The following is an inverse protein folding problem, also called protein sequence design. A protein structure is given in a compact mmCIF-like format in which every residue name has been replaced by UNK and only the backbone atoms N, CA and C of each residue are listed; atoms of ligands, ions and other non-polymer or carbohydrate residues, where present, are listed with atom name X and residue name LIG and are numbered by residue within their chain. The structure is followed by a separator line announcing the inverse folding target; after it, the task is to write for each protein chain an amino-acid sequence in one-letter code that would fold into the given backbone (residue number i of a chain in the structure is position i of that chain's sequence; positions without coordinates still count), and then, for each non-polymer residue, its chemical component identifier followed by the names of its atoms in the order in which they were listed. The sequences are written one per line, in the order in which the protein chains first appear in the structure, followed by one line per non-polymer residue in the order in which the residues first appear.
data_IF_550504077784
#
_entry.id   IF_550504077784
#
_cell.length_a   1.000
_cell.length_b   1.000
_cell.length_c   1.000
_cell.angle_alpha   90.00
_cell.angle_beta   90.00
_cell.angle_gamma   90.00
#
_symmetry.space_group_name_H-M   'P 1'
#
loop_
_entity.id
_entity.type
_entity.pdbx_description
1 polymer ?
#
# COMPACT_ATOMS: atom_id res chain seq x y z
N UNK A 1 -11.17 -12.85 13.44
CA UNK A 1 -11.98 -11.87 13.20
C UNK A 1 -12.15 -11.97 11.56
N UNK A 2 -13.38 -11.82 10.75
CA UNK A 2 -13.30 -11.93 9.49
C UNK A 2 -13.65 -10.23 8.68
N UNK A 3 -12.62 -9.94 8.29
CA UNK A 3 -12.47 -8.41 7.46
C UNK A 3 -13.29 -9.05 6.28
N UNK A 4 -14.06 -8.17 5.86
CA UNK A 4 -14.80 -8.16 4.14
C UNK A 4 -13.98 -6.75 3.66
N UNK A 5 -13.63 -7.81 2.31
CA UNK A 5 -13.03 -6.07 1.37
C UNK A 5 -14.05 -6.62 0.19
N UNK A 6 -15.03 -5.11 -0.04
CA UNK A 6 -16.56 -5.26 -0.86
C UNK A 6 -15.62 -4.49 -2.08
N UNK A 7 -15.50 -4.57 -3.05
CA UNK A 7 -15.32 -3.55 -4.57
C UNK A 7 -16.76 -2.21 -3.55
N UNK A 8 -16.01 -0.79 -4.48
CA UNK A 8 -16.64 0.18 -4.69
C UNK A 8 -17.49 0.26 -5.68
N UNK A 9 -18.46 -0.26 -6.21
CA UNK A 9 -19.48 0.06 -7.14
C UNK A 9 -20.01 1.49 -7.10
N UNK A 10 -19.56 2.38 -7.81
CA UNK A 10 -19.69 3.77 -8.22
C UNK A 10 -21.04 3.87 -9.23
N UNK A 11 -21.25 3.20 -9.72
CA UNK A 11 -21.82 2.76 -11.20
C UNK A 11 -21.17 3.19 -12.61
N UNK A 12 -19.53 3.43 -12.37
CA UNK A 12 -19.17 4.12 -13.43
C UNK A 12 -18.26 2.66 -13.80
N UNK A 13 -18.23 2.08 -14.47
CA UNK A 13 -17.40 1.13 -15.21
C UNK A 13 -15.86 1.42 -15.57
N UNK A 14 -14.79 1.79 -13.91
CA UNK A 14 -13.85 2.09 -14.56
C UNK A 14 -12.99 1.18 -15.24
N UNK A 15 -12.67 1.29 -16.44
CA UNK A 15 -11.72 0.82 -17.38
C UNK A 15 -10.02 1.28 -17.23
N UNK A 16 -9.75 0.40 -16.35
CA UNK A 16 -8.51 0.47 -15.71
C UNK A 16 -7.67 -0.47 -16.48
N UNK A 17 -8.00 -0.62 -17.18
CA UNK A 17 -6.75 -1.94 -17.98
C UNK A 17 -7.59 -1.58 -19.46
N UNK A 18 -6.75 -1.83 -20.66
CA UNK A 18 -7.79 -1.89 -22.26
C UNK A 18 -7.92 -3.32 -22.11
N UNK A 19 -8.94 -3.77 -22.50
CA UNK A 19 -9.50 -5.20 -22.91
C UNK A 19 -9.93 -5.90 -21.23
N UNK A 20 -9.83 -5.10 -20.40
CA UNK A 20 -10.40 -5.46 -18.68
C UNK A 20 -11.77 -4.97 -18.66
N UNK A 21 -12.78 -5.57 -18.73
CA UNK A 21 -14.26 -5.31 -18.45
C UNK A 21 -14.80 -5.43 -16.96
N UNK A 22 -14.16 -5.81 -15.94
CA UNK A 22 -14.10 -5.55 -14.62
C UNK A 22 -12.78 -5.67 -14.17
N UNK A 23 -11.76 -4.80 -14.06
CA UNK A 23 -10.63 -4.68 -13.02
C UNK A 23 -10.83 -5.55 -11.95
N UNK A 24 -11.62 -5.28 -10.99
CA UNK A 24 -12.07 -6.04 -9.56
C UNK A 24 -12.18 -7.26 -9.53
N UNK A 25 -12.14 -8.25 -10.60
CA UNK A 25 -11.97 -9.43 -10.86
C UNK A 25 -10.62 -9.95 -10.92
N UNK A 26 -9.81 -8.89 -10.83
CA UNK A 26 -8.72 -9.68 -11.35
C UNK A 26 -7.97 -10.01 -9.94
N UNK A 27 -7.03 -11.36 -9.68
CA UNK A 27 -6.64 -11.47 -8.57
C UNK A 27 -5.55 -10.71 -7.39
N UNK A 28 -4.57 -10.20 -8.58
CA UNK A 28 -3.77 -9.48 -8.41
C UNK A 28 -3.90 -7.86 -7.20
N UNK A 29 -4.79 -7.48 -7.84
CA UNK A 29 -5.61 -6.16 -6.82
C UNK A 29 -6.24 -6.33 -5.99
N UNK A 30 -6.53 -7.77 -5.38
CA UNK A 30 -7.35 -7.94 -4.22
C UNK A 30 -6.83 -7.91 -2.67
N UNK A 31 -7.03 -7.29 -1.92
CA UNK A 31 -6.07 -7.70 -0.47
C UNK A 31 -5.62 -8.86 0.04
N UNK A 32 -4.00 -9.02 0.15
CA UNK A 32 -3.82 -10.05 0.46
C UNK A 32 -2.97 -10.34 2.15
N UNK A 33 -3.55 -11.36 2.85
CA UNK A 33 -2.95 -11.52 4.20
C UNK A 33 -1.91 -11.19 3.71
N UNK A 34 -0.74 -10.54 5.04
CA UNK A 34 0.35 -9.69 4.54
C UNK A 34 1.51 -11.45 4.48
N UNK A 35 0.96 -12.65 5.29
CA UNK A 35 1.32 -13.31 5.24
C UNK A 35 1.96 -14.37 3.72
N UNK A 36 1.20 -14.19 3.25
CA UNK A 36 1.21 -14.79 1.92
C UNK A 36 2.18 -13.65 1.05
N UNK A 37 2.93 -12.31 1.46
CA UNK A 37 3.54 -11.71 0.72
C UNK A 37 4.40 -10.96 1.04
N UNK A 38 5.42 -11.97 2.19
CA UNK A 38 6.58 -11.30 3.02
C UNK A 38 7.63 -11.03 2.12
N UNK A 39 8.49 -9.58 2.62
CA UNK A 39 9.54 -9.39 1.77
C UNK A 39 10.27 -10.76 1.83
N UNK A 40 11.10 -10.63 0.33
CA UNK A 40 12.17 -11.48 -0.14
C UNK A 40 13.36 -11.89 0.95
N UNK A 41 13.79 -10.54 1.68
CA UNK A 41 14.87 -10.71 3.14
C UNK A 41 14.46 -11.61 3.94
N UNK A 42 13.28 -11.63 4.48
CA UNK A 42 12.59 -12.19 5.44
C UNK A 42 12.45 -13.48 5.16
N UNK A 43 12.15 -13.84 3.56
CA UNK A 43 12.24 -15.09 3.08
C UNK A 43 13.68 -15.93 3.73
N UNK A 44 14.40 -15.23 2.97
CA UNK A 44 15.62 -16.07 2.71
C UNK A 44 16.43 -15.87 4.23
N UNK A 45 15.84 -14.77 5.24
CA UNK A 45 16.97 -14.48 6.84
C UNK A 45 16.83 -15.61 7.47
N UNK A 46 17.90 -17.11 7.93
CA UNK A 46 18.39 -17.62 8.64
C UNK A 46 17.78 -17.09 10.27
N UNK A 47 16.97 -18.10 11.12
CA UNK A 47 16.48 -17.71 12.60
C UNK A 47 17.85 -17.22 13.07
N UNK A 48 19.03 -17.80 12.88
CA UNK A 48 20.25 -17.58 13.44
C UNK A 48 21.19 -17.70 12.86
N UNK A 49 22.39 -17.50 13.20
CA UNK A 49 23.42 -17.06 12.54
C UNK A 49 24.04 -18.50 12.23
N UNK A 50 25.41 -18.47 13.03
CA UNK A 50 25.56 -19.74 13.37
C UNK A 50 25.62 -20.79 14.33
N UNK A 51 24.82 -20.60 15.40
CA UNK A 51 25.01 -21.38 16.42
C UNK A 51 23.46 -21.57 16.86
N UNK A 52 22.34 -22.13 16.46
CA UNK A 52 20.78 -22.63 17.29
C UNK A 52 20.94 -22.26 18.26
N UNK A 53 20.08 -21.66 18.99
CA UNK A 53 19.81 -21.43 20.61
C UNK A 53 20.90 -20.52 21.33
N UNK A 54 21.68 -20.03 20.85
CA UNK A 54 22.59 -19.07 21.39
C UNK A 54 21.99 -17.61 21.76
N UNK A 55 21.85 -17.11 22.69
CA UNK A 55 21.07 -15.60 22.92
C UNK A 55 22.25 -14.74 22.43
N UNK A 56 21.61 -13.51 21.41
CA UNK A 56 22.90 -12.93 20.51
C UNK A 56 23.01 -12.99 19.61
N UNK A 57 22.91 -14.71 18.89
CA UNK A 57 23.05 -15.03 17.56
C UNK A 57 21.63 -15.11 16.78
N UNK A 58 20.38 -14.92 17.33
CA UNK A 58 19.25 -14.49 16.86
C UNK A 58 19.11 -13.65 15.48
N UNK A 59 18.66 -14.07 14.63
CA UNK A 59 18.16 -12.74 13.44
C UNK A 59 16.88 -12.01 14.09
N UNK A 60 15.99 -11.17 12.91
CA UNK A 60 14.86 -10.93 12.86
C UNK A 60 14.08 -11.64 12.64
N UNK A 61 14.53 -12.73 12.37
CA UNK A 61 13.21 -14.14 11.71
C UNK A 61 13.05 -15.01 13.12
N UNK A 62 13.75 -14.63 14.21
CA UNK A 62 13.29 -15.33 15.50
C UNK A 62 12.96 -13.99 16.81
N UNK A 63 12.24 -12.97 16.13
CA UNK A 63 11.66 -12.03 16.58
C UNK A 63 10.23 -12.19 16.51
N UNK A 64 9.47 -12.92 17.33
CA UNK A 64 8.18 -13.17 17.00
C UNK A 64 6.84 -12.35 16.98
N UNK A 65 7.70 -10.76 17.64
CA UNK A 65 6.81 -9.63 17.78
C UNK A 65 7.18 -9.02 16.17
N UNK A 66 7.77 -9.38 15.28
CA UNK A 66 8.37 -8.90 14.49
C UNK A 66 7.78 -10.42 13.47
N UNK A 67 7.71 -11.03 13.79
CA UNK A 67 6.97 -12.22 12.48
C UNK A 67 5.60 -12.48 13.07
N UNK A 68 5.01 -11.90 14.14
CA UNK A 68 3.53 -11.43 14.02
C UNK A 68 2.77 -10.42 13.06
N UNK A 69 3.74 -9.01 13.55
CA UNK A 69 4.00 -7.88 12.36
C UNK A 69 3.61 -8.41 10.86
N UNK A 70 4.48 -9.07 10.68
CA UNK A 70 4.57 -9.61 9.40
C UNK A 70 3.88 -10.68 8.98
N UNK A 71 3.29 -11.21 9.55
CA UNK A 71 1.36 -12.30 9.40
C UNK A 71 0.53 -11.74 9.75
N UNK A 72 0.36 -10.76 10.28
CA UNK A 72 -1.72 -9.93 10.95
C UNK A 72 -1.56 -8.95 10.40
N UNK A 73 -2.67 -9.15 9.29
CA UNK A 73 -3.35 -7.47 8.51
C UNK A 73 -3.23 -8.53 7.27
N UNK A 74 -3.90 -7.61 6.91
CA UNK A 74 -4.02 -7.61 5.25
C UNK A 74 -3.09 -6.14 4.01
N UNK A 75 -2.49 -6.35 3.76
CA UNK A 75 -1.68 -5.29 2.62
C UNK A 75 -2.82 -5.09 1.47
N UNK A 76 -3.11 -3.81 0.88
CA UNK A 76 -3.27 -3.56 -0.60
C UNK A 76 -2.71 -2.94 -0.97
N UNK A 77 -2.71 -3.76 -1.89
CA UNK A 77 -1.88 -3.63 -3.02
C UNK A 77 -2.41 -2.42 -4.35
N UNK A 78 -1.70 -1.93 -4.75
CA UNK A 78 -1.54 -0.65 -5.61
C UNK A 78 -2.43 -1.40 -6.68
N UNK A 79 -3.56 -0.81 -7.10
CA UNK A 79 -4.85 -1.29 -8.22
C UNK A 79 -4.49 -1.08 -9.42
N UNK A 80 -4.26 -0.29 -9.99
CA UNK A 80 -3.34 0.42 -11.14
C UNK A 80 -2.12 1.22 -11.29
N UNK A 81 -1.99 1.19 -12.69
CA UNK A 81 -0.50 1.88 -12.84
C UNK A 81 -0.25 2.95 -12.43
N UNK A 82 0.51 4.15 -11.84
CA UNK A 82 0.25 5.35 -11.97
C UNK A 82 1.81 6.24 -12.76
N UNK A 83 1.46 6.83 -13.18
CA UNK A 83 2.67 7.76 -14.11
C UNK A 83 2.80 9.32 -13.61
N UNK A 84 3.15 9.75 -12.86
CA UNK A 84 3.35 10.88 -12.93
C UNK A 84 4.82 11.55 -13.51
N UNK A 85 4.05 12.41 -14.81
CA UNK A 85 4.84 13.43 -15.19
C UNK A 85 4.62 14.63 -14.84
N UNK A 86 5.88 15.60 -14.74
CA UNK A 86 5.56 16.91 -14.73
C UNK A 86 5.86 17.61 -16.11
N UNK A 87 4.79 18.52 -16.02
CA UNK A 87 4.92 19.37 -17.19
C UNK A 87 5.78 20.24 -17.83
N UNK A 88 5.88 20.72 -18.60
CA UNK A 88 6.76 21.60 -19.22
C UNK A 88 7.41 22.80 -18.60
N UNK A 89 6.62 23.18 -17.51
CA UNK A 89 6.45 24.03 -16.63
C UNK A 89 7.32 23.67 -14.75
N UNK A 90 7.24 22.16 -15.27
CA UNK A 90 8.08 21.40 -14.00
C UNK A 90 7.00 21.14 -13.00
N UNK A 91 5.38 21.62 -13.11
CA UNK A 91 4.77 21.81 -12.05
C UNK A 91 3.30 21.36 -11.67
N UNK A 92 3.27 20.25 -12.86
CA UNK A 92 1.67 19.87 -12.99
C UNK A 92 2.58 17.97 -12.85
N UNK A 93 1.42 17.68 -11.88
CA UNK A 93 1.26 15.97 -11.97
C UNK A 93 0.08 15.09 -13.41
N UNK A 94 0.52 14.90 -14.44
CA UNK A 94 -0.12 13.88 -14.54
C UNK A 94 -0.12 12.05 -14.47
N UNK A 95 -1.27 11.91 -13.91
CA UNK A 95 -1.57 10.59 -13.67
C UNK A 95 -2.23 10.42 -14.92
N UNK A 96 -1.93 9.48 -16.08
CA UNK A 96 -2.53 8.68 -16.98
C UNK A 96 -3.81 8.16 -16.48
N UNK A 97 -3.51 7.00 -15.17
CA UNK A 97 -5.07 6.84 -14.20
C UNK A 97 -5.68 8.27 -13.88
N UNK A 98 -6.50 8.95 -14.58
CA UNK A 98 -7.46 9.97 -13.58
C UNK A 98 -8.25 9.69 -12.92
N UNK A 99 -8.56 8.02 -12.86
CA UNK A 99 -9.94 7.37 -12.37
C UNK A 99 -9.73 7.37 -10.82
N UNK A 100 -8.37 7.19 -10.59
CA UNK A 100 -7.82 6.38 -9.68
C UNK A 100 -6.89 6.97 -8.62
N UNK A 101 -6.57 8.52 -8.37
CA UNK A 101 -6.38 9.18 -7.24
C UNK A 101 -7.22 10.78 -7.40
N UNK A 102 -6.74 10.80 -5.82
CA UNK A 102 -7.55 12.44 -5.49
C UNK A 102 -6.33 13.44 -4.72
N UNK A 103 -6.49 14.61 -4.87
CA UNK A 103 -5.63 16.04 -4.46
C UNK A 103 -6.00 16.36 -3.30
N UNK A 104 -5.25 16.85 -2.71
CA UNK A 104 -5.44 17.61 -1.43
C UNK A 104 -4.86 19.10 -1.52
N UNK A 105 -5.17 20.36 -1.66
CA UNK A 105 -4.71 21.21 -2.28
C UNK A 105 -4.07 22.03 -0.86
N UNK A 106 -2.71 22.76 -0.80
CA UNK A 106 -1.86 23.05 0.26
C UNK A 106 -2.48 23.78 1.33
N UNK A 107 -3.61 24.21 0.90
CA UNK A 107 -4.18 25.26 1.64
C UNK A 107 -5.19 23.98 2.62
N UNK A 108 -6.01 22.32 2.60
CA UNK A 108 -6.02 21.54 3.42
C UNK A 108 -4.53 20.92 3.88
N UNK A 109 -3.22 20.53 3.72
CA UNK A 109 -2.69 19.99 4.29
C UNK A 109 -1.79 21.05 5.47
N UNK A 110 -1.68 22.39 4.90
CA UNK A 110 -1.10 23.42 5.85
C UNK A 110 0.27 23.20 5.53
N UNK A 111 0.87 23.78 6.20
CA UNK A 111 2.87 24.16 6.74
C UNK A 111 2.99 22.76 6.17
N UNK A 112 2.61 21.51 6.34
CA UNK A 112 2.86 20.06 6.42
C UNK A 112 3.61 19.91 4.95
N UNK A 113 2.79 20.52 4.39
CA UNK A 113 3.35 20.05 2.79
C UNK A 113 3.57 21.73 1.96
N UNK A 114 3.62 22.43 2.54
CA UNK A 114 3.62 23.73 2.08
C UNK A 114 4.76 24.18 1.32
N UNK A 115 6.06 23.78 1.99
CA UNK A 115 7.51 23.45 1.61
C UNK A 115 8.28 22.49 0.91
N UNK A 116 7.14 21.31 0.67
CA UNK A 116 7.74 20.36 -0.30
C UNK A 116 7.78 20.38 -1.70
N UNK A 117 9.06 20.03 -2.53
CA UNK A 117 9.12 20.57 -3.64
C UNK A 117 8.66 19.00 -4.40
N UNK A 118 8.53 18.15 -3.43
CA UNK A 118 7.38 17.06 -4.15
C UNK A 118 6.19 17.36 -4.18
N UNK A 119 5.32 17.21 -5.61
CA UNK A 119 4.51 17.46 -5.75
C UNK A 119 3.76 19.13 -5.43
N UNK A 120 4.42 19.91 -5.57
CA UNK A 120 4.23 21.55 -5.31
C UNK A 120 3.27 21.64 -3.66
N UNK A 121 3.82 20.65 -2.95
CA UNK A 121 2.13 20.79 -1.87
C UNK A 121 1.07 20.31 -1.78
N UNK A 122 0.91 19.81 -3.15
CA UNK A 122 -0.08 18.55 -3.29
C UNK A 122 0.29 17.37 -2.57
N UNK A 123 -1.27 17.49 -1.73
CA UNK A 123 -1.44 15.56 -1.15
C UNK A 123 -1.50 15.26 -2.13
N UNK A 124 -1.21 13.99 -2.87
CA UNK A 124 -1.74 13.04 -3.54
C UNK A 124 -1.99 11.91 -2.77
N UNK A 125 -3.33 11.97 -2.78
CA UNK A 125 -3.89 10.41 -2.44
C UNK A 125 -4.23 8.80 -3.43
N UNK A 126 -3.71 8.18 -3.62
CA UNK A 126 -4.14 7.15 -4.06
C UNK A 126 -5.61 7.03 -4.02
N UNK A 127 -6.64 6.55 -4.59
CA UNK A 127 -7.93 6.17 -4.10
C UNK A 127 -7.75 4.69 -4.30
N UNK A 128 -8.28 3.75 -3.13
CA UNK A 128 -8.28 2.52 -3.59
C UNK A 128 -9.55 1.77 -3.70
N UNK A 129 -10.26 0.81 -4.62
CA UNK A 129 -10.91 0.79 -4.78
C UNK A 129 -12.06 -0.47 -3.50
N UNK A 130 -11.70 -0.70 -2.65
CA UNK A 130 -12.23 -1.25 -1.58
C UNK A 130 -12.71 -0.50 -0.42
N UNK A 131 -14.36 -1.10 -0.21
CA UNK A 131 -14.74 -0.88 1.17
C UNK A 131 -14.24 -2.20 1.99
N UNK A 132 -14.00 -1.79 3.17
CA UNK A 132 -13.24 -2.55 4.57
C UNK A 132 -14.50 -2.62 5.10
N UNK A 133 -14.83 -3.32 5.36
CA UNK A 133 -15.82 -3.86 6.67
C UNK A 133 -15.14 -4.40 7.66
N UNK A 134 -15.47 -4.12 9.12
CA UNK A 134 -15.06 -4.82 10.06
C UNK A 134 -16.38 -5.19 10.81
N UNK A 135 -16.43 -6.32 11.67
CA UNK A 135 -17.32 -6.38 12.92
C UNK A 135 -17.49 -5.24 13.52
N UNK A 136 -18.54 -5.37 14.27
CA UNK A 136 -19.18 -3.96 15.64
C UNK A 136 -18.17 -4.48 16.25
N UNK A 137 -17.78 -3.15 17.04
CA UNK A 137 -16.32 -3.43 17.40
C UNK A 137 -15.36 -3.15 17.70
N UNK A 138 -15.36 -2.84 15.87
CA UNK A 138 -13.53 -3.15 15.63
C UNK A 138 -13.68 -2.18 14.70
N UNK A 139 -12.38 -1.27 14.47
CA UNK A 139 -11.63 -0.56 13.41
C UNK A 139 -10.13 -0.80 12.90
N UNK A 140 -10.21 -0.22 11.82
CA UNK A 140 -9.00 -1.24 10.79
C UNK A 140 -7.79 0.24 10.95
N UNK A 141 -6.76 -0.01 10.95
CA UNK A 141 -5.90 0.75 11.59
C UNK A 141 -5.00 0.95 9.90
N UNK A 142 -4.81 1.74 9.29
CA UNK A 142 -3.68 1.92 7.68
C UNK A 142 -2.64 2.60 8.28
N UNK A 143 -1.44 1.78 7.46
CA UNK A 143 -0.03 2.18 8.40
C UNK A 143 0.68 1.49 6.58
N UNK A 144 1.58 2.18 6.33
CA UNK A 144 2.67 2.01 5.00
C UNK A 144 2.98 0.43 5.67
N UNK A 145 3.02 0.51 4.18
CA UNK A 145 3.87 -1.44 4.73
C UNK A 145 5.27 -1.25 4.87
N UNK A 146 5.43 -1.53 6.51
CA UNK A 146 6.61 -1.43 7.19
C UNK A 146 7.65 -2.78 6.88
N UNK A 147 8.95 -2.63 6.69
CA UNK A 147 10.40 -3.20 6.34
C UNK A 147 10.15 -4.51 5.08
N UNK A 148 9.83 -3.08 4.05
CA UNK A 148 9.39 -3.44 2.80
C UNK A 148 10.61 -2.12 1.94
N UNK A 149 11.84 -2.23 2.00
CA UNK A 149 12.95 -1.78 1.75
C UNK A 149 13.39 -1.15 0.79
N UNK A 150 11.65 -1.32 -0.09
CA UNK A 150 11.73 -0.49 -1.16
C UNK A 150 12.03 0.69 -2.04
N UNK A 151 13.03 0.85 -3.05
CA UNK A 151 13.74 2.85 -2.44
C UNK A 151 13.61 3.17 -4.44
N UNK A 152 12.72 2.85 -5.12
CA UNK A 152 12.21 2.77 -6.53
C UNK A 152 11.75 3.95 -6.83
N UNK A 153 11.02 4.41 -5.75
CA UNK A 153 10.10 5.35 -5.70
C UNK A 153 10.18 6.72 -4.89
#
# INVERSE_FOLDING_TARGET
MKIQFVPYEDGTKQIAVKGVTNLLALDFVKPKPIGQILPDWFKHLPAFKDRPLTPGEETAKACRPLHEYLHYGYMLPLWADYIFEKDKSGQNIVAISKTSYGEHPSGQTGYVLEDTDKFQGLAVKFINPWIIKTPPGYSCLFMAPFYNFEERF
#
